data_IF_548892801933
#
_entry.id   IF_548892801933
#
_cell.length_a   1.000
_cell.length_b   1.000
_cell.length_c   1.000
_cell.angle_alpha   90.00
_cell.angle_beta   90.00
_cell.angle_gamma   90.00
#
_symmetry.space_group_name_H-M   'P 1'
#
loop_
_entity.id
_entity.type
_entity.pdbx_description
1 polymer ?
#
# COMPACT_ATOMS: atom_id res chain seq x y z
N UNK A 1 62.27 25.44 -38.22
CA UNK A 1 61.55 25.90 -36.65
C UNK A 1 61.14 24.71 -36.43
N UNK A 2 61.28 23.36 -35.61
CA UNK A 2 62.41 23.20 -34.69
C UNK A 2 61.18 23.13 -33.08
N UNK A 3 60.54 22.24 -32.58
CA UNK A 3 61.70 21.19 -32.64
C UNK A 3 60.78 19.86 -31.82
N UNK A 4 61.16 18.80 -32.29
CA UNK A 4 60.73 17.22 -31.37
C UNK A 4 61.13 17.38 -29.78
N UNK A 5 60.85 16.74 -29.00
CA UNK A 5 60.78 16.33 -27.44
C UNK A 5 59.91 15.38 -27.32
N UNK A 6 60.51 13.64 -27.74
CA UNK A 6 59.94 12.55 -27.15
C UNK A 6 60.65 12.57 -25.63
N UNK A 7 59.62 12.12 -24.58
CA UNK A 7 59.83 11.05 -23.43
C UNK A 7 59.25 9.79 -23.60
N UNK A 8 59.94 9.16 -23.54
CA UNK A 8 59.20 7.66 -22.41
C UNK A 8 60.00 7.67 -21.57
N UNK A 9 59.07 6.79 -20.21
CA UNK A 9 59.68 5.89 -19.47
C UNK A 9 58.34 5.07 -18.66
N UNK A 10 58.32 4.03 -18.64
CA UNK A 10 57.66 3.08 -17.69
C UNK A 10 57.92 2.74 -16.59
N UNK A 11 56.71 3.05 -15.44
CA UNK A 11 56.51 2.13 -14.24
C UNK A 11 55.12 1.17 -14.33
N UNK A 12 55.13 -0.58 -14.51
CA UNK A 12 55.71 -1.25 -13.71
C UNK A 12 54.13 -1.84 -13.05
N UNK A 13 54.37 -2.47 -12.94
CA UNK A 13 53.29 -4.21 -13.02
C UNK A 13 52.90 -4.47 -11.32
N UNK A 14 51.89 -4.42 -11.02
CA UNK A 14 51.57 -5.06 -9.72
C UNK A 14 50.12 -6.12 -9.89
N UNK A 15 50.69 -7.27 -10.57
CA UNK A 15 49.57 -8.35 -10.26
C UNK A 15 49.40 -8.70 -8.84
N UNK A 16 47.98 -8.61 -8.94
CA UNK A 16 47.15 -9.59 -7.79
C UNK A 16 46.45 -10.59 -8.10
N UNK A 17 46.48 -11.64 -8.38
CA UNK A 17 45.92 -12.96 -8.87
C UNK A 17 45.51 -13.48 -7.91
N UNK A 18 44.50 -14.25 -8.01
CA UNK A 18 43.41 -15.35 -7.49
C UNK A 18 42.01 -15.23 -6.68
N UNK A 19 41.23 -16.18 -7.26
CA UNK A 19 40.34 -16.95 -6.94
C UNK A 19 39.67 -17.09 -5.87
N UNK A 20 38.28 -17.38 -5.58
CA UNK A 20 37.15 -17.90 -5.29
C UNK A 20 35.68 -17.43 -5.51
N UNK A 21 34.66 -18.26 -5.82
CA UNK A 21 34.57 -20.19 -6.33
C UNK A 21 33.09 -20.04 -6.80
N UNK A 22 32.99 -20.70 -7.66
CA UNK A 22 31.92 -21.70 -8.61
C UNK A 22 31.57 -22.53 -7.66
N UNK A 23 30.62 -22.28 -6.82
CA UNK A 23 29.84 -23.20 -5.96
C UNK A 23 28.75 -23.08 -5.76
N UNK A 24 27.73 -24.24 -6.44
CA UNK A 24 25.97 -24.77 -6.40
C UNK A 24 24.97 -23.64 -6.40
N UNK A 25 24.67 -24.06 -7.94
CA UNK A 25 23.23 -23.87 -7.58
C UNK A 25 22.80 -25.27 -7.33
N UNK A 26 21.36 -25.16 -6.88
CA UNK A 26 20.76 -26.30 -6.51
C UNK A 26 20.83 -26.23 -4.97
N UNK A 27 19.99 -25.36 -4.13
CA UNK A 27 19.10 -26.20 -3.18
C UNK A 27 17.94 -25.50 -3.39
N UNK A 28 17.23 -26.32 -4.18
CA UNK A 28 15.50 -26.35 -4.01
C UNK A 28 15.27 -25.89 -3.00
N UNK A 29 13.63 -25.49 -2.70
CA UNK A 29 12.44 -26.00 -1.88
C UNK A 29 13.22 -25.44 -0.51
N UNK A 30 13.20 -23.98 -0.42
CA UNK A 30 12.08 -22.99 1.22
C UNK A 30 11.65 -22.00 0.38
N UNK A 31 10.50 -22.10 -0.27
CA UNK A 31 9.56 -20.94 -0.51
C UNK A 31 8.77 -21.08 0.59
N UNK A 32 8.92 -20.73 1.32
CA UNK A 32 7.97 -20.10 3.02
C UNK A 32 7.84 -18.89 1.68
N UNK A 33 6.61 -18.56 1.49
CA UNK A 33 6.02 -17.63 1.10
C UNK A 33 6.16 -16.84 2.06
N UNK A 34 7.06 -15.48 2.01
CA UNK A 34 7.08 -14.12 3.16
C UNK A 34 6.07 -13.58 2.54
N UNK A 35 4.50 -14.14 3.43
CA UNK A 35 3.45 -12.80 3.07
C UNK A 35 4.20 -11.93 3.74
N UNK A 36 4.63 -10.96 2.52
CA UNK A 36 5.11 -9.69 2.99
C UNK A 36 3.70 -9.27 3.42
N UNK A 37 3.15 -9.03 4.47
CA UNK A 37 2.08 -8.17 5.38
C UNK A 37 2.34 -6.78 4.72
N UNK A 38 1.88 -6.26 3.42
CA UNK A 38 2.39 -4.73 3.14
C UNK A 38 1.13 -4.10 4.32
N UNK A 39 1.63 -3.91 5.19
CA UNK A 39 1.59 -3.17 6.03
C UNK A 39 2.30 -1.82 5.92
N UNK A 40 1.36 -0.60 5.17
CA UNK A 40 2.23 0.28 4.69
C UNK A 40 2.10 1.04 6.49
N UNK A 41 3.81 1.61 6.67
CA UNK A 41 3.89 2.10 8.13
C UNK A 41 3.30 3.53 8.22
N UNK A 42 2.12 3.47 9.36
CA UNK A 42 1.84 4.90 9.48
C UNK A 42 2.60 5.87 9.31
N UNK A 43 2.15 7.40 9.08
CA UNK A 43 3.57 8.34 8.71
C UNK A 43 3.44 9.17 9.93
N UNK A 44 5.00 9.57 9.87
CA UNK A 44 5.16 10.28 11.48
C UNK A 44 3.76 11.08 12.15
N UNK A 45 3.88 11.68 13.65
CA UNK A 45 2.59 11.99 14.24
C UNK A 45 1.62 11.17 13.88
N UNK A 46 1.31 9.82 13.45
CA UNK A 46 0.12 9.34 13.68
C UNK A 46 0.20 7.75 14.46
N UNK A 47 -1.01 7.44 15.30
CA UNK A 47 -1.07 6.14 15.76
C UNK A 47 -1.34 4.86 14.71
N UNK A 48 -0.64 3.72 14.88
CA UNK A 48 -0.89 2.52 14.39
C UNK A 48 -2.23 2.09 15.60
N UNK A 49 -3.01 1.26 14.45
CA UNK A 49 -4.34 0.79 14.73
C UNK A 49 -4.81 -0.24 13.84
N UNK A 50 -5.41 -1.25 14.65
CA UNK A 50 -5.72 -2.65 13.73
C UNK A 50 -7.59 -2.61 14.53
N UNK A 51 -8.08 -1.75 14.27
CA UNK A 51 -9.74 -2.02 14.93
C UNK A 51 -10.28 -1.98 13.18
N UNK A 52 -11.47 -3.13 13.54
CA UNK A 52 -12.19 -2.72 12.33
C UNK A 52 -13.49 -2.02 12.95
N UNK A 53 -13.76 -1.30 11.65
CA UNK A 53 -14.72 -0.38 11.58
C UNK A 53 -15.75 0.07 10.79
N UNK A 54 -17.13 0.14 11.11
CA UNK A 54 -17.73 -0.06 9.56
C UNK A 54 -18.15 1.63 9.26
N UNK A 55 -18.52 1.72 8.27
CA UNK A 55 -18.88 3.43 7.10
C UNK A 55 -20.33 3.57 7.88
N UNK A 56 -20.62 5.22 8.13
CA UNK A 56 -22.08 5.18 8.43
C UNK A 56 -22.40 6.18 7.35
N UNK A 57 -21.88 6.84 6.19
CA UNK A 57 -22.46 7.07 5.16
C UNK A 57 -22.54 6.59 3.87
N UNK A 58 -23.24 6.84 3.04
CA UNK A 58 -23.64 5.99 1.66
C UNK A 58 -22.38 6.67 0.63
N UNK A 59 -21.56 7.59 1.11
CA UNK A 59 -20.66 8.00 0.41
C UNK A 59 -19.75 8.60 0.78
N UNK A 60 -18.56 8.59 1.06
CA UNK A 60 -17.24 9.11 1.63
C UNK A 60 -15.77 8.92 0.80
N UNK A 61 -15.52 10.22 0.21
CA UNK A 61 -14.43 10.68 -0.61
C UNK A 61 -13.06 9.66 0.19
N UNK A 62 -12.55 8.68 0.11
CA UNK A 62 -10.67 8.14 -0.29
C UNK A 62 -9.71 9.16 -0.43
N UNK A 63 -8.61 9.52 0.61
CA UNK A 63 -7.96 10.65 -0.23
C UNK A 63 -6.47 9.98 0.07
N UNK A 64 -5.48 10.51 -0.08
CA UNK A 64 -4.36 10.12 -0.38
C UNK A 64 -3.72 10.94 0.92
N UNK A 65 -4.23 11.51 1.66
CA UNK A 65 -3.24 12.33 2.90
C UNK A 65 -4.36 12.39 3.73
N UNK A 66 -4.53 12.80 5.41
CA UNK A 66 -4.84 13.43 6.23
C UNK A 66 -5.67 15.07 5.83
N UNK A 67 -6.76 15.15 5.20
CA UNK A 67 -7.41 16.49 5.26
C UNK A 67 -8.16 16.47 3.69
N UNK A 68 -8.81 17.61 3.78
CA UNK A 68 -9.95 18.13 2.76
C UNK A 68 -8.71 18.34 1.37
N UNK A 69 -7.77 19.12 1.57
CA UNK A 69 -6.49 19.82 0.79
C UNK A 69 -6.02 18.63 0.20
N UNK A 70 -5.96 17.54 0.56
CA UNK A 70 -5.50 16.09 -0.23
C UNK A 70 -6.42 15.48 -1.38
N UNK A 71 -5.96 15.15 -2.35
CA UNK A 71 -6.46 14.66 -3.47
C UNK A 71 -7.08 13.11 -2.93
N UNK A 72 -8.18 13.14 -3.54
CA UNK A 72 -8.93 12.03 -3.66
C UNK A 72 -8.26 10.83 -4.61
N UNK A 73 -8.07 9.69 -4.42
CA UNK A 73 -8.07 8.52 -4.86
C UNK A 73 -8.97 8.39 -5.68
N UNK A 74 -7.99 7.96 -7.15
CA UNK A 74 -8.73 7.64 -8.45
C UNK A 74 -9.23 6.19 -8.17
N UNK A 75 -10.20 5.59 -8.80
CA UNK A 75 -10.35 4.45 -9.02
C UNK A 75 -10.24 4.09 -10.35
N UNK A 76 -8.65 3.56 -10.65
CA UNK A 76 -8.46 3.18 -11.78
C UNK A 76 -9.29 2.31 -12.59
N UNK A 77 -9.82 0.97 -12.03
CA UNK A 77 -10.36 -0.06 -13.27
C UNK A 77 -11.45 0.77 -13.26
N UNK A 78 -12.53 1.56 -12.53
CA UNK A 78 -13.34 2.49 -13.20
C UNK A 78 -13.55 3.59 -14.04
N UNK A 79 -12.36 4.04 -13.96
CA UNK A 79 -11.73 5.06 -14.64
C UNK A 79 -11.83 4.76 -16.11
N UNK A 80 -10.89 3.50 -16.29
CA UNK A 80 -10.63 2.70 -17.52
C UNK A 80 -11.81 2.24 -18.37
N UNK A 81 -12.61 1.92 -17.15
CA UNK A 81 -14.20 1.19 -18.36
C UNK A 81 -15.11 2.32 -18.26
N UNK A 82 -15.03 3.75 -17.22
CA UNK A 82 -15.79 4.48 -18.38
C UNK A 82 -15.57 5.67 -18.89
N UNK A 83 -14.26 5.40 -19.17
CA UNK A 83 -13.20 6.34 -20.30
C UNK A 83 -13.14 8.13 -19.52
N UNK A 84 -13.61 8.20 -18.22
CA UNK A 84 -13.76 9.33 -17.49
C UNK A 84 -12.93 9.11 -16.47
N UNK A 85 -12.35 10.20 -15.70
CA UNK A 85 -11.84 9.69 -13.86
C UNK A 85 -12.69 9.69 -13.06
N UNK A 86 -12.82 8.30 -12.88
CA UNK A 86 -13.23 7.94 -11.46
C UNK A 86 -12.85 8.15 -9.87
N UNK A 87 -13.37 7.95 -9.42
CA UNK A 87 -12.64 8.35 -7.75
C UNK A 87 -13.41 7.52 -6.79
N UNK A 88 -12.62 6.69 -5.74
CA UNK A 88 -12.75 5.73 -4.89
C UNK A 88 -13.37 6.46 -3.79
N UNK A 89 -14.89 5.74 -3.41
CA UNK A 89 -15.35 6.19 -2.05
C UNK A 89 -15.75 4.66 -1.86
N UNK A 90 -16.36 5.32 -0.34
CA UNK A 90 -16.65 4.17 0.63
C UNK A 90 -18.45 4.70 1.04
N UNK A 91 -18.84 3.08 0.74
CA UNK A 91 -20.41 3.44 1.36
C UNK A 91 -20.69 3.12 2.17
N UNK A 92 -22.27 2.82 3.40
CA UNK A 92 -22.54 2.46 4.34
C UNK A 92 -22.31 1.18 4.82
N UNK A 93 -22.26 -0.08 3.67
CA UNK A 93 -22.55 -1.22 3.59
C UNK A 93 -21.19 -1.91 4.06
N UNK A 94 -19.62 -0.88 3.69
CA UNK A 94 -18.68 -1.70 3.72
C UNK A 94 -17.76 -1.43 5.19
N UNK A 95 -17.29 -2.44 5.21
CA UNK A 95 -16.48 -2.57 6.27
C UNK A 95 -14.51 -2.45 6.35
N UNK A 96 -14.14 -1.61 7.02
CA UNK A 96 -12.64 -1.04 6.74
C UNK A 96 -11.90 -1.56 7.87
N UNK A 97 -10.37 -2.17 7.79
CA UNK A 97 -9.25 -1.83 9.05
C UNK A 97 -8.92 -0.53 9.02
N UNK A 98 -8.61 -0.08 10.08
CA UNK A 98 -8.54 1.10 10.23
C UNK A 98 -6.52 0.66 10.61
N UNK A 99 -5.61 1.50 9.66
CA UNK A 99 -4.09 1.09 10.13
C UNK A 99 -3.86 2.15 11.14
N UNK A 100 -3.86 3.15 10.25
CA UNK A 100 -3.50 4.55 11.24
C UNK A 100 -4.66 5.41 11.97
N UNK A 101 -4.34 6.03 12.35
CA UNK A 101 -4.78 7.67 12.57
C UNK A 101 -3.84 9.16 13.09
N UNK A 102 -4.41 9.74 12.87
CA UNK A 102 -3.93 10.87 12.44
C UNK A 102 -4.85 12.48 12.77
N UNK A 103 -5.09 12.99 13.96
CA UNK A 103 -6.08 13.63 14.61
C UNK A 103 -7.57 13.15 13.72
N UNK A 104 -8.20 14.25 13.13
CA UNK A 104 -9.93 13.65 12.70
C UNK A 104 -9.99 12.89 11.45
N UNK A 105 -8.74 12.60 11.19
CA UNK A 105 -8.59 11.28 9.85
C UNK A 105 -7.73 10.07 10.19
N UNK A 106 -8.23 9.47 9.79
CA UNK A 106 -7.99 7.62 10.00
C UNK A 106 -7.62 7.05 8.26
N UNK A 107 -6.30 6.27 8.74
CA UNK A 107 -5.99 6.23 7.17
C UNK A 107 -6.81 4.32 7.30
N UNK A 108 -7.41 4.18 6.13
CA UNK A 108 -8.39 2.40 6.02
C UNK A 108 -7.66 1.67 4.85
N UNK A 109 -8.42 0.95 4.47
CA UNK A 109 -8.42 0.06 3.51
C UNK A 109 -9.74 -0.99 3.71
N UNK A 110 -10.28 -1.13 2.68
CA UNK A 110 -11.57 -2.07 2.52
C UNK A 110 -11.22 -3.45 3.17
N UNK A 111 -12.29 -4.08 3.95
CA UNK A 111 -12.33 -5.60 3.89
C UNK A 111 -13.15 -5.97 3.98
N UNK A 112 -14.66 -5.55 3.67
CA UNK A 112 -15.72 -6.16 2.67
C UNK A 112 -16.34 -5.13 2.17
N UNK A 113 -16.97 -4.78 0.72
CA UNK A 113 -16.29 -6.31 0.37
C UNK A 113 -14.55 -6.70 -0.32
N UNK A 114 -14.40 -7.36 -0.51
CA UNK A 114 -13.09 -8.21 -1.03
C UNK A 114 -12.57 -7.49 -2.05
N UNK A 115 -13.44 -7.72 -2.86
CA UNK A 115 -12.60 -7.03 -4.47
C UNK A 115 -12.26 -5.38 -4.61
N UNK A 116 -12.82 -4.78 -3.96
CA UNK A 116 -12.45 -3.52 -3.56
C UNK A 116 -10.84 -3.43 -2.91
N UNK A 117 -10.49 -4.16 -1.93
CA UNK A 117 -9.74 -4.23 -0.95
C UNK A 117 -8.12 -3.61 -1.47
N UNK A 118 -7.50 -4.03 -2.77
CA UNK A 118 -7.07 -3.72 -3.91
C UNK A 118 -6.76 -2.16 -4.05
N UNK A 119 -8.38 -1.67 -4.44
CA UNK A 119 -8.31 -0.35 -4.63
C UNK A 119 -8.69 0.95 -4.34
N UNK A 120 -9.23 0.46 -2.75
CA UNK A 120 -9.93 1.34 -1.83
C UNK A 120 -9.38 1.44 -0.83
N UNK A 121 -8.04 2.32 -0.37
CA UNK A 121 -6.95 2.39 0.40
C UNK A 121 -6.85 4.04 0.66
N UNK A 122 -6.45 4.70 2.10
CA UNK A 122 -6.57 5.98 1.90
C UNK A 122 -6.96 6.32 3.10
N UNK A 123 -7.02 7.95 3.28
CA UNK A 123 -7.17 8.58 4.34
C UNK A 123 -9.33 9.06 3.89
N UNK A 124 -9.51 8.89 5.16
CA UNK A 124 -10.59 9.41 5.52
C UNK A 124 -10.95 9.82 7.03
N UNK A 125 -12.18 10.89 6.63
CA UNK A 125 -12.56 11.34 8.05
C UNK A 125 -12.88 10.50 9.14
N UNK A 126 -12.78 10.72 10.60
CA UNK A 126 -13.16 9.66 11.79
C UNK A 126 -14.89 9.71 11.96
N UNK A 127 -15.32 10.73 11.36
CA UNK A 127 -16.51 11.25 11.58
C UNK A 127 -17.83 10.35 11.14
N UNK A 128 -16.80 9.43 9.80
CA UNK A 128 -17.88 8.38 9.01
C UNK A 128 -17.36 7.64 9.58
N UNK A 129 -16.82 7.18 10.44
CA UNK A 129 -16.30 6.00 11.02
C UNK A 129 -17.03 5.34 11.83
N UNK A 130 -17.62 4.23 12.63
CA UNK A 130 -17.98 4.04 13.91
C UNK A 130 -17.48 1.70 14.16
N UNK A 131 -16.85 1.82 15.63
CA UNK A 131 -16.17 0.68 16.26
C UNK A 131 -17.55 -0.52 15.54
N UNK A 132 -17.11 -1.40 14.70
CA UNK A 132 -17.77 -2.74 14.98
C UNK A 132 -17.07 -3.69 15.85
N UNK A 133 -18.00 -3.66 16.81
CA UNK A 133 -17.52 -4.94 18.29
C UNK A 133 -18.04 -6.32 17.22
N UNK A 134 -17.11 -7.33 17.33
CA UNK A 134 -17.23 -8.62 16.82
C UNK A 134 -18.60 -9.61 16.94
N UNK A 135 -19.53 -8.72 18.01
CA UNK A 135 -20.78 -9.38 17.59
C UNK A 135 -21.71 -8.90 16.45
N UNK A 136 -21.71 -7.69 15.85
CA UNK A 136 -22.08 -6.55 14.56
C UNK A 136 -22.67 -7.70 13.47
N UNK A 137 -20.78 -7.86 13.30
CA UNK A 137 -20.46 -8.58 11.87
C UNK A 137 -21.44 -9.84 11.50
N UNK A 138 -21.68 -10.72 12.58
CA UNK A 138 -22.20 -12.00 12.08
C UNK A 138 -23.60 -11.59 11.86
N UNK A 139 -24.26 -10.64 12.25
CA UNK A 139 -25.76 -10.11 11.92
C UNK A 139 -25.65 -9.65 10.72
N UNK A 140 -25.38 -8.99 9.77
CA UNK A 140 -25.56 -8.53 8.28
C UNK A 140 -25.41 -9.19 7.24
N UNK A 141 -24.39 -10.50 7.77
CA UNK A 141 -24.50 -11.83 6.63
C UNK A 141 -26.04 -12.45 6.59
N UNK A 142 -26.26 -13.06 7.45
CA UNK A 142 -27.77 -13.68 7.54
C UNK A 142 -28.57 -12.60 6.91
N UNK A 143 -29.02 -11.82 6.74
CA UNK A 143 -30.04 -11.18 6.25
C UNK A 143 -30.12 -11.25 4.75
N UNK A 144 -29.18 -11.51 3.99
CA UNK A 144 -29.16 -10.80 2.33
C UNK A 144 -29.83 -12.47 1.68
N UNK A 145 -29.59 -13.24 2.70
CA UNK A 145 -30.07 -15.26 2.22
C UNK A 145 -31.49 -15.43 1.62
N UNK A 146 -32.70 -14.25 1.79
CA UNK A 146 -34.15 -14.91 1.36
C UNK A 146 -34.06 -13.97 0.43
N UNK A 147 -34.44 -14.20 -0.87
CA UNK A 147 -35.09 -13.49 -2.29
C UNK A 147 -34.96 -14.59 -2.86
#
# INVERSE_FOLDING_TARGET
MGTDRSRRIAVSAIALSLLAAVTGCDKLLGSGVATENLTFPCPTGSESSARTMGVQSTQVNIRTGPGTSFERVIDGPTSRTSGTTAYASLGAQFTVLEECRKGSWSRVWVTEPEHLRATHHGWVANRFLTEISASASKSRSARNGRG
#
